data_IF_283230857032
#
_entry.id   IF_283230857032
#
_cell.length_a   1.000
_cell.length_b   1.000
_cell.length_c   1.000
_cell.angle_alpha   90.00
_cell.angle_beta   90.00
_cell.angle_gamma   90.00
#
_symmetry.space_group_name_H-M   'P 1'
#
loop_
_entity.id
_entity.type
_entity.pdbx_description
1 polymer ?
#
# COMPACT_ATOMS: atom_id res chain seq x y z
N UNK A 1 -1.18 8.89 41.46
CA UNK A 1 -1.69 9.73 39.91
C UNK A 1 -2.88 8.96 40.05
N UNK A 2 -4.05 9.33 40.45
CA UNK A 2 -5.28 9.29 40.08
C UNK A 2 -5.95 10.43 39.11
N UNK A 3 -5.55 10.58 37.91
CA UNK A 3 -6.31 11.96 37.10
C UNK A 3 -6.00 11.19 35.69
N UNK A 4 -7.64 10.76 36.00
CA UNK A 4 -8.64 10.16 34.37
C UNK A 4 -9.90 9.88 34.61
N UNK A 5 -10.33 10.48 35.62
CA UNK A 5 -12.07 10.30 35.16
C UNK A 5 -12.56 11.17 35.44
N UNK A 6 -12.18 12.41 35.05
CA UNK A 6 -13.11 13.73 35.13
C UNK A 6 -13.21 14.27 33.98
N UNK A 7 -12.64 13.45 32.58
CA UNK A 7 -12.70 14.28 31.66
C UNK A 7 -13.77 13.13 30.19
N UNK A 8 -15.10 13.10 30.32
CA UNK A 8 -15.84 12.78 28.99
C UNK A 8 -15.00 13.09 27.67
N UNK A 9 -14.67 11.94 26.76
CA UNK A 9 -14.24 11.98 25.43
C UNK A 9 -15.19 12.83 24.56
N UNK A 10 -14.36 14.10 24.00
CA UNK A 10 -15.55 14.90 23.17
C UNK A 10 -15.08 14.33 21.83
N UNK A 11 -15.32 13.21 20.98
CA UNK A 11 -14.64 12.55 20.00
C UNK A 11 -14.86 13.40 18.62
N UNK A 12 -14.22 15.11 18.79
CA UNK A 12 -14.41 15.72 17.76
C UNK A 12 -15.15 16.54 17.56
N UNK A 13 -16.52 16.37 18.26
CA UNK A 13 -17.70 17.30 17.61
C UNK A 13 -18.12 18.12 18.76
N UNK A 14 -16.84 18.41 19.70
CA UNK A 14 -16.71 19.75 21.18
C UNK A 14 -18.18 19.23 21.97
N UNK A 15 -18.24 18.10 22.16
CA UNK A 15 -19.52 17.54 23.26
C UNK A 15 -19.23 16.62 23.23
N UNK A 16 -19.05 16.22 25.15
CA UNK A 16 -19.07 14.92 25.30
C UNK A 16 -19.33 14.10 25.24
N UNK A 17 -19.26 12.91 24.94
CA UNK A 17 -19.90 11.52 24.60
C UNK A 17 -21.08 11.47 25.31
N UNK A 18 -20.94 11.87 26.75
CA UNK A 18 -22.56 11.33 27.39
C UNK A 18 -23.95 12.81 26.84
N UNK A 19 -23.45 14.58 26.45
CA UNK A 19 -24.27 14.90 26.63
C UNK A 19 -24.71 14.63 24.84
N UNK A 20 -23.65 14.52 23.91
CA UNK A 20 -24.04 13.71 22.64
C UNK A 20 -25.54 12.46 22.49
N UNK A 21 -25.21 11.55 23.21
CA UNK A 21 -26.05 10.86 23.72
C UNK A 21 -27.46 10.80 24.21
N UNK A 22 -27.15 11.77 25.18
CA UNK A 22 -28.73 12.54 25.62
C UNK A 22 -29.77 13.12 24.42
N UNK A 23 -28.64 14.21 23.79
CA UNK A 23 -29.23 15.14 22.96
C UNK A 23 -29.71 14.04 21.44
N UNK A 24 -28.78 12.79 21.11
CA UNK A 24 -29.39 12.35 20.09
C UNK A 24 -30.97 11.13 20.62
N UNK A 25 -30.70 10.46 21.84
CA UNK A 25 -32.15 10.53 22.71
C UNK A 25 -33.10 10.92 22.45
N UNK A 26 -32.47 12.14 22.65
CA UNK A 26 -33.61 13.61 22.85
C UNK A 26 -34.40 13.95 21.52
N UNK A 27 -33.61 13.85 20.70
CA UNK A 27 -33.83 14.09 19.12
C UNK A 27 -34.90 13.04 18.63
N UNK A 28 -34.14 11.87 18.92
CA UNK A 28 -35.52 10.22 18.76
C UNK A 28 -36.92 10.50 18.58
N UNK A 29 -36.89 10.69 20.29
CA UNK A 29 -38.08 10.60 20.92
C UNK A 29 -39.03 12.17 20.27
N UNK A 30 -38.26 13.65 19.95
CA UNK A 30 -39.15 14.47 19.51
C UNK A 30 -39.86 14.59 18.58
N UNK A 31 -39.03 13.65 17.13
CA UNK A 31 -39.50 13.15 15.90
C UNK A 31 -40.48 12.34 15.93
N UNK A 32 -40.81 11.96 17.33
CA UNK A 32 -42.71 11.20 17.31
C UNK A 32 -43.43 11.65 16.94
N UNK A 33 -44.81 11.56 16.55
CA UNK A 33 -45.94 11.90 16.69
C UNK A 33 -46.55 12.91 17.07
N UNK A 34 -46.50 14.49 17.29
CA UNK A 34 -47.25 15.23 18.55
C UNK A 34 -48.60 14.95 18.55
N UNK A 35 -49.47 14.69 16.81
CA UNK A 35 -50.80 14.63 16.49
C UNK A 35 -50.82 13.36 15.87
N UNK A 36 -51.25 12.19 16.14
CA UNK A 36 -51.78 11.54 14.84
C UNK A 36 -52.90 12.04 14.14
N UNK A 37 -52.72 12.92 13.13
CA UNK A 37 -53.95 13.11 11.88
C UNK A 37 -55.08 12.62 12.50
N UNK A 38 -56.54 13.79 11.59
CA UNK A 38 -57.44 12.85 11.28
C UNK A 38 -57.28 11.42 10.54
N UNK A 39 -57.68 10.12 10.49
CA UNK A 39 -57.41 9.47 10.26
C UNK A 39 -58.33 9.50 8.59
N UNK A 40 -57.16 8.67 8.03
CA UNK A 40 -56.51 8.68 6.63
C UNK A 40 -57.98 7.63 6.06
N UNK A 41 -59.03 8.53 5.22
CA UNK A 41 -59.83 7.42 4.43
C UNK A 41 -58.69 6.61 3.63
N UNK A 42 -58.39 5.51 4.34
CA UNK A 42 -58.37 4.77 3.23
C UNK A 42 -59.29 4.19 2.30
N UNK A 43 -58.94 4.25 1.10
CA UNK A 43 -60.12 3.66 -0.26
C UNK A 43 -59.13 2.13 -0.23
N UNK A 44 -59.99 1.14 -0.21
CA UNK A 44 -59.48 0.23 -0.94
C UNK A 44 -58.59 0.29 -1.68
N UNK A 45 -57.45 -0.61 -2.14
CA UNK A 45 -56.55 -0.79 -3.28
C UNK A 45 -57.45 -1.33 -4.51
N UNK A 46 -57.02 -1.03 -5.60
CA UNK A 46 -57.92 -2.15 -6.88
C UNK A 46 -56.95 -2.93 -6.84
N UNK A 47 -57.61 -4.04 -7.17
CA UNK A 47 -57.00 -5.09 -7.20
C UNK A 47 -55.95 -5.76 -8.25
N UNK A 48 -55.04 -6.42 -8.36
CA UNK A 48 -53.94 -6.69 -9.09
C UNK A 48 -54.27 -7.08 -10.48
N UNK A 49 -53.90 -6.53 -11.44
CA UNK A 49 -54.35 -6.65 -12.62
C UNK A 49 -53.26 -8.15 -12.90
N UNK A 50 -54.30 -8.55 -13.54
CA UNK A 50 -54.25 -10.15 -13.98
C UNK A 50 -53.75 -10.43 -14.98
N UNK A 51 -52.58 -10.99 -15.78
CA UNK A 51 -52.67 -11.04 -17.00
C UNK A 51 -53.90 -12.11 -17.58
N UNK A 52 -54.08 -11.70 -19.03
CA UNK A 52 -55.28 -12.78 -19.48
C UNK A 52 -55.03 -13.88 -19.82
N UNK A 53 -54.24 -14.97 -19.19
CA UNK A 53 -53.62 -16.13 -19.32
C UNK A 53 -52.24 -16.33 -18.39
N UNK A 54 -52.23 -17.71 -17.66
CA UNK A 54 -51.27 -18.12 -16.55
C UNK A 54 -50.67 -18.60 -17.29
N UNK A 55 -50.69 -19.18 -18.53
CA UNK A 55 -50.46 -20.35 -19.31
C UNK A 55 -48.72 -19.77 -19.82
N UNK A 56 -48.60 -18.42 -20.72
CA UNK A 56 -47.58 -17.96 -20.68
C UNK A 56 -46.70 -17.27 -20.17
N UNK A 57 -45.72 -17.59 -19.48
CA UNK A 57 -45.00 -16.74 -18.48
C UNK A 57 -44.34 -16.31 -19.42
N UNK A 58 -43.70 -15.16 -19.05
CA UNK A 58 -42.52 -14.27 -19.51
C UNK A 58 -41.52 -15.29 -18.76
N UNK A 59 -40.35 -15.49 -19.58
CA UNK A 59 -39.39 -15.43 -19.06
C UNK A 59 -38.80 -15.10 -17.50
N UNK A 60 -38.39 -15.72 -16.88
CA UNK A 60 -37.76 -14.74 -15.66
C UNK A 60 -36.67 -14.13 -16.06
N UNK A 61 -36.78 -12.84 -15.29
CA UNK A 61 -35.97 -11.93 -14.99
C UNK A 61 -34.32 -12.30 -14.59
N UNK A 62 -33.53 -12.01 -15.61
CA UNK A 62 -32.37 -13.21 -15.41
C UNK A 62 -31.77 -11.83 -13.98
N UNK A 63 -31.12 -12.92 -13.24
CA UNK A 63 -30.98 -11.91 -12.11
C UNK A 63 -29.29 -11.24 -11.86
N UNK A 64 -29.29 -10.24 -11.67
CA UNK A 64 -28.44 -9.75 -12.17
C UNK A 64 -27.20 -9.50 -10.92
N UNK A 65 -27.38 -10.46 -9.76
CA UNK A 65 -26.92 -11.05 -9.04
C UNK A 65 -25.67 -11.88 -9.30
N UNK A 66 -25.66 -12.40 -10.96
CA UNK A 66 -25.20 -13.61 -11.51
C UNK A 66 -23.27 -13.46 -11.07
N UNK A 67 -22.98 -14.45 -11.17
CA UNK A 67 -21.52 -14.50 -11.24
C UNK A 67 -21.35 -14.46 -12.55
N UNK A 68 -21.76 -14.17 -13.65
CA UNK A 68 -21.50 -13.76 -15.17
C UNK A 68 -21.42 -12.73 -15.64
N UNK A 69 -22.14 -11.45 -14.37
CA UNK A 69 -22.36 -10.01 -14.80
C UNK A 69 -21.41 -9.59 -14.61
N UNK A 70 -20.69 -8.91 -16.15
CA UNK A 70 -19.11 -8.14 -15.38
C UNK A 70 -19.44 -6.82 -14.96
N UNK A 71 -20.48 -6.38 -14.72
CA UNK A 71 -20.89 -5.37 -13.59
C UNK A 71 -20.74 -5.49 -12.27
N UNK A 72 -20.76 -6.86 -11.65
CA UNK A 72 -21.03 -7.34 -10.56
C UNK A 72 -19.79 -7.13 -9.68
N UNK A 73 -19.76 -6.41 -8.47
CA UNK A 73 -18.61 -5.96 -7.50
C UNK A 73 -17.35 -7.62 -7.63
N UNK A 74 -16.57 -7.39 -7.69
CA UNK A 74 -15.66 -8.93 -7.73
C UNK A 74 -14.97 -8.74 -6.27
N UNK A 75 -14.40 -9.70 -5.75
CA UNK A 75 -14.02 -10.48 -4.16
C UNK A 75 -13.13 -9.48 -4.31
N UNK A 76 -12.26 -9.15 -2.95
CA UNK A 76 -10.98 -8.68 -2.72
C UNK A 76 -9.98 -9.58 -3.11
N UNK A 77 -10.23 -10.96 -3.02
CA UNK A 77 -9.47 -11.97 -3.40
C UNK A 77 -9.66 -12.40 -4.75
N UNK A 78 -10.52 -12.34 -5.17
CA UNK A 78 -10.51 -12.69 -7.11
C UNK A 78 -9.68 -11.57 -7.65
N UNK A 79 -9.82 -10.29 -6.91
CA UNK A 79 -9.37 -9.22 -7.71
C UNK A 79 -7.93 -9.07 -7.04
N UNK A 80 -6.99 -9.78 -5.98
CA UNK A 80 -5.51 -10.29 -6.14
C UNK A 80 -5.50 -11.12 -6.96
N UNK A 81 -6.35 -12.34 -7.02
CA UNK A 81 -6.09 -13.58 -7.57
C UNK A 81 -6.03 -13.01 -9.02
N UNK A 82 -6.85 -11.97 -10.08
CA UNK A 82 -6.42 -11.66 -11.27
C UNK A 82 -5.33 -10.72 -11.84
N UNK A 83 -4.84 -9.83 -10.67
CA UNK A 83 -3.96 -8.67 -10.70
C UNK A 83 -2.71 -9.99 -10.70
N UNK A 84 -2.55 -10.84 -10.00
CA UNK A 84 -1.28 -11.70 -9.99
C UNK A 84 -1.11 -12.48 -11.41
N UNK A 85 -2.57 -13.02 -11.97
CA UNK A 85 -2.29 -14.05 -12.77
C UNK A 85 -1.92 -12.74 -14.11
N UNK A 86 -2.16 -11.83 -13.97
CA UNK A 86 -1.99 -10.56 -15.29
C UNK A 86 -0.37 -10.41 -15.07
N UNK A 87 0.55 -10.38 -13.95
CA UNK A 87 1.45 -9.39 -13.94
C UNK A 87 2.16 -11.14 -14.06
N UNK A 88 2.18 -12.32 -13.41
CA UNK A 88 2.56 -13.87 -14.24
C UNK A 88 2.48 -13.68 -15.87
N UNK A 89 1.48 -13.36 -16.46
CA UNK A 89 1.48 -13.37 -17.98
C UNK A 89 2.05 -12.59 -18.44
N UNK A 90 2.32 -11.54 -17.86
CA UNK A 90 3.27 -9.90 -18.60
C UNK A 90 5.17 -10.13 -18.13
N UNK A 91 5.41 -11.45 -17.42
CA UNK A 91 6.26 -11.19 -16.33
C UNK A 91 7.92 -10.55 -17.01
N UNK A 92 7.71 -11.44 -18.55
CA UNK A 92 8.66 -10.80 -19.62
C UNK A 92 8.57 -10.02 -20.43
N UNK A 93 7.54 -8.82 -20.47
CA UNK A 93 7.19 -7.24 -20.59
C UNK A 93 8.06 -6.45 -20.33
N UNK A 94 8.65 -5.65 -20.67
CA UNK A 94 9.32 -4.55 -20.23
C UNK A 94 8.46 -3.15 -20.06
N UNK A 95 7.77 -3.27 -20.84
CA UNK A 95 6.63 -2.16 -21.28
C UNK A 95 5.05 -2.34 -20.62
N UNK A 96 4.95 -3.55 -19.79
CA UNK A 96 3.96 -3.76 -19.08
C UNK A 96 3.50 -2.84 -17.92
N UNK A 97 2.06 -1.81 -17.60
CA UNK A 97 2.05 -1.14 -16.46
C UNK A 97 1.26 -2.27 -15.64
N UNK A 98 1.20 -2.57 -14.32
CA UNK A 98 0.47 -2.82 -13.20
C UNK A 98 -0.59 -1.66 -12.92
N UNK A 99 -1.92 -2.74 -13.13
CA UNK A 99 -3.11 -1.61 -12.89
C UNK A 99 -3.37 -1.43 -11.44
N UNK A 100 -2.26 -1.96 -10.18
CA UNK A 100 -2.01 -1.57 -8.82
C UNK A 100 -0.83 -1.07 -8.80
N UNK A 101 -0.91 0.24 -8.56
CA UNK A 101 0.53 1.03 -7.67
C UNK A 101 1.29 0.46 -6.59
N UNK A 102 2.21 0.11 -6.77
CA UNK A 102 3.06 0.02 -5.65
C UNK A 102 3.17 1.07 -4.34
N UNK A 103 2.56 0.40 -3.34
CA UNK A 103 2.34 1.37 -1.97
C UNK A 103 3.88 1.60 -1.67
N UNK A 104 4.53 1.92 -1.72
CA UNK A 104 5.93 2.23 -1.71
C UNK A 104 6.37 3.53 -1.14
N UNK A 105 7.49 4.53 -0.40
CA UNK A 105 7.94 5.11 -0.34
C UNK A 105 9.20 5.32 -1.26
N UNK A 106 8.64 5.72 -2.65
CA UNK A 106 9.26 5.43 -3.57
C UNK A 106 8.65 5.16 -5.04
N UNK A 107 7.73 5.07 -5.69
CA UNK A 107 6.84 4.67 -6.33
C UNK A 107 6.94 6.21 -7.10
N UNK A 108 7.72 6.55 -8.04
CA UNK A 108 7.66 7.51 -8.86
C UNK A 108 6.32 7.47 -9.59
N UNK A 109 4.92 7.48 -8.95
CA UNK A 109 3.36 7.59 -10.11
C UNK A 109 4.33 9.44 -10.92
N UNK A 110 4.50 8.96 -12.00
CA UNK A 110 4.38 9.92 -13.59
C UNK A 110 5.95 10.41 -13.39
N UNK A 111 7.20 9.65 -13.20
CA UNK A 111 8.17 10.34 -14.21
C UNK A 111 7.88 9.53 -15.45
N UNK A 112 6.81 10.30 -16.28
CA UNK A 112 7.45 10.28 -17.63
C UNK A 112 8.67 10.34 -18.20
N UNK A 113 9.38 8.78 -18.75
CA UNK A 113 10.31 7.97 -19.44
C UNK A 113 10.41 9.15 -19.85
N UNK A 114 11.43 10.60 -19.93
CA UNK A 114 12.48 11.37 -20.61
C UNK A 114 13.62 10.43 -20.31
N UNK A 115 14.43 10.08 -21.89
CA UNK A 115 15.40 8.99 -21.74
C UNK A 115 16.39 10.19 -22.15
N UNK A 116 16.10 11.52 -21.95
CA UNK A 116 17.49 12.28 -21.48
C UNK A 116 17.72 12.59 -20.23
N UNK A 117 16.57 12.60 -18.89
CA UNK A 117 16.66 12.53 -17.63
C UNK A 117 17.39 11.27 -17.30
N UNK A 118 17.07 10.38 -17.93
CA UNK A 118 17.44 8.93 -17.30
C UNK A 118 18.95 8.77 -17.83
N UNK A 119 19.81 9.48 -19.17
CA UNK A 119 20.68 9.66 -19.46
C UNK A 119 21.73 10.60 -18.96
N UNK A 120 20.90 11.48 -17.98
CA UNK A 120 21.76 12.75 -17.44
C UNK A 120 21.28 12.17 -15.97
N UNK A 121 21.25 11.41 -15.26
CA UNK A 121 22.00 10.88 -13.63
C UNK A 121 23.06 10.34 -13.21
N UNK A 122 23.97 10.96 -13.41
CA UNK A 122 25.83 10.75 -13.06
C UNK A 122 25.79 9.51 -12.16
N UNK A 123 24.51 9.60 -10.95
CA UNK A 123 25.06 8.88 -9.48
C UNK A 123 24.64 7.23 -9.82
N UNK A 124 24.00 6.88 -11.30
CA UNK A 124 23.34 5.35 -10.82
C UNK A 124 24.32 4.58 -12.33
N UNK A 125 24.71 5.42 -12.94
CA UNK A 125 25.88 4.53 -14.05
C UNK A 125 27.55 4.70 -13.90
N UNK A 126 27.84 5.61 -13.16
CA UNK A 126 29.20 5.93 -13.23
C UNK A 126 29.61 5.50 -11.32
N UNK A 127 30.56 4.63 -11.28
CA UNK A 127 30.95 4.03 -10.29
C UNK A 127 31.67 5.29 -9.25
N UNK A 128 32.30 5.98 -9.67
CA UNK A 128 33.13 6.83 -8.84
C UNK A 128 32.18 7.94 -8.51
N UNK A 129 31.27 8.31 -9.31
CA UNK A 129 30.24 9.22 -8.42
C UNK A 129 29.14 8.17 -7.41
N UNK A 130 29.15 7.28 -7.70
CA UNK A 130 28.50 6.33 -6.20
C UNK A 130 29.18 6.91 -4.75
N UNK A 131 30.70 6.40 -5.34
CA UNK A 131 31.07 6.42 -4.14
C UNK A 131 31.52 7.23 -3.43
N UNK A 132 31.37 8.51 -4.00
CA UNK A 132 31.25 10.08 -3.53
C UNK A 132 30.48 10.08 -2.92
N UNK A 133 29.32 10.12 -3.44
CA UNK A 133 28.00 10.13 -3.04
C UNK A 133 27.67 9.28 -1.52
N UNK A 134 28.30 8.30 -1.61
CA UNK A 134 28.01 7.30 -0.44
C UNK A 134 29.33 7.92 0.71
N UNK A 135 30.35 8.63 -0.01
CA UNK A 135 31.56 9.52 1.18
C UNK A 135 31.21 10.22 1.90
N UNK A 136 30.27 11.33 0.84
CA UNK A 136 29.27 12.38 1.67
C UNK A 136 28.54 11.92 2.56
N UNK A 137 27.26 10.75 2.45
CA UNK A 137 26.17 10.18 3.31
C UNK A 137 26.86 10.28 4.74
N UNK A 138 28.07 9.20 4.19
CA UNK A 138 29.14 8.44 5.37
C UNK A 138 29.08 9.79 6.69
N UNK A 139 30.13 10.82 5.87
CA UNK A 139 30.16 12.45 6.25
C UNK A 139 29.30 12.60 7.27
N UNK A 140 28.13 12.68 6.66
CA UNK A 140 27.42 13.51 7.39
C UNK A 140 26.51 12.58 8.25
N UNK A 141 26.47 11.54 8.21
CA UNK A 141 25.72 10.37 9.39
C UNK A 141 26.56 10.36 10.45
N UNK A 142 28.07 10.65 10.25
CA UNK A 142 28.86 9.80 11.08
C UNK A 142 30.28 10.64 11.79
N UNK A 143 30.04 12.03 10.82
CA UNK A 143 31.07 12.72 10.72
C UNK A 143 32.57 12.27 10.28
N UNK A 144 33.20 13.05 9.91
CA UNK A 144 34.69 12.47 9.41
C UNK A 144 35.71 11.56 10.60
N UNK A 145 36.01 10.23 10.41
CA UNK A 145 37.03 9.92 12.19
C UNK A 145 38.31 10.70 12.39
N UNK A 146 38.57 11.26 11.58
CA UNK A 146 40.18 12.09 11.60
C UNK A 146 40.35 13.77 11.69
N UNK A 147 38.98 14.10 11.41
CA UNK A 147 38.62 15.57 11.40
C UNK A 147 37.44 16.33 12.29
N UNK A 148 37.43 17.05 12.85
CA UNK A 148 36.20 18.01 12.81
C UNK A 148 35.88 18.69 12.40
N UNK A 149 34.23 18.67 11.35
CA UNK A 149 34.13 19.44 10.46
C UNK A 149 32.75 20.74 11.30
N UNK A 150 32.65 20.19 12.04
CA UNK A 150 31.13 21.31 12.52
C UNK A 150 31.50 21.53 13.87
N UNK A 151 31.03 22.60 14.72
CA UNK A 151 30.76 22.47 16.24
C UNK A 151 29.75 21.48 17.25
N UNK A 152 29.19 20.74 16.32
CA UNK A 152 28.23 20.25 16.82
C UNK A 152 28.33 18.76 16.68
N UNK A 153 29.97 18.39 15.85
CA UNK A 153 30.88 17.00 16.17
C UNK A 153 31.29 16.55 17.34
N UNK A 154 31.36 15.68 18.06
CA UNK A 154 31.64 15.38 19.23
C UNK A 154 33.39 15.46 19.01
N UNK A 155 34.24 15.23 19.57
CA UNK A 155 35.80 15.59 19.79
C UNK A 155 36.07 14.28 19.35
N UNK A 156 37.29 14.53 18.45
CA UNK A 156 37.96 13.29 17.73
C UNK A 156 38.54 12.10 18.60
N UNK A 157 38.45 12.23 19.87
CA UNK A 157 39.03 11.83 21.06
C UNK A 157 38.18 10.29 21.03
N UNK A 158 36.84 11.08 21.07
CA UNK A 158 35.59 9.66 21.43
C UNK A 158 35.21 9.52 20.22
N UNK A 159 35.31 9.74 19.37
CA UNK A 159 35.40 8.91 17.46
C UNK A 159 36.37 7.45 17.23
N UNK A 160 37.36 7.90 18.04
CA UNK A 160 38.64 6.83 17.94
C UNK A 160 38.07 5.33 18.51
N UNK A 161 38.18 4.26 17.48
CA UNK A 161 38.00 2.62 18.04
C UNK A 161 38.57 2.78 18.98
N UNK A 162 38.27 1.87 19.45
CA UNK A 162 39.37 1.05 20.79
C UNK A 162 40.82 -0.17 19.67
N UNK A 163 42.38 0.06 19.86
CA UNK A 163 43.03 -0.34 19.53
C UNK A 163 42.64 -1.78 19.08
N UNK A 164 42.28 -2.30 19.64
CA UNK A 164 41.31 -3.92 19.13
C UNK A 164 40.36 -4.54 18.38
N UNK A 165 39.61 -3.04 18.04
CA UNK A 165 38.64 -3.23 17.39
C UNK A 165 38.48 -3.39 15.92
N UNK A 166 38.14 -3.74 15.07
CA UNK A 166 38.45 -4.03 13.35
C UNK A 166 37.66 -3.12 13.33
N UNK A 167 37.72 -1.77 13.06
CA UNK A 167 37.13 -0.78 12.40
C UNK A 167 37.32 -0.52 11.11
N UNK A 168 36.63 -0.44 10.16
CA UNK A 168 36.36 -0.57 8.49
C UNK A 168 36.38 -1.74 8.04
N UNK A 169 36.17 -3.12 9.00
CA UNK A 169 36.33 -3.96 7.85
C UNK A 169 34.82 -4.72 8.24
N UNK A 170 33.99 -3.77 7.41
CA UNK A 170 32.47 -3.89 6.51
C UNK A 170 33.27 -5.13 5.91
N UNK A 171 32.65 -6.52 6.73
CA UNK A 171 32.27 -7.93 6.17
C UNK A 171 31.83 -7.76 4.37
N UNK A 172 32.00 -9.34 3.71
CA UNK A 172 30.82 -9.33 2.82
C UNK A 172 29.60 -9.11 3.35
N UNK A 173 28.87 -8.36 2.50
CA UNK A 173 27.28 -8.69 2.27
C UNK A 173 26.66 -9.42 2.16
N UNK A 174 25.84 -9.93 2.85
CA UNK A 174 25.07 -11.47 3.16
C UNK A 174 24.62 -11.39 1.84
N UNK A 175 23.83 -10.70 0.75
CA UNK A 175 23.67 -10.69 -0.31
C UNK A 175 24.40 -11.56 -1.81
N UNK A 176 25.91 -10.61 -1.24
CA UNK A 176 27.04 -11.01 -1.73
C UNK A 176 27.17 -12.52 -1.45
N UNK A 177 27.53 -12.89 -0.35
CA UNK A 177 27.66 -14.16 0.05
C UNK A 177 26.41 -15.14 -0.48
N UNK A 178 25.41 -15.01 -0.59
CA UNK A 178 24.20 -15.49 -1.19
C UNK A 178 24.21 -15.51 -2.74
N UNK A 179 24.50 -14.65 -3.12
CA UNK A 179 24.62 -14.84 -4.54
C UNK A 179 25.95 -15.63 -5.00
N UNK A 180 27.19 -15.61 -4.56
CA UNK A 180 28.05 -16.56 -4.57
C UNK A 180 28.11 -17.57 -4.06
N UNK A 181 27.09 -18.01 -3.01
CA UNK A 181 26.74 -19.18 -2.99
C UNK A 181 25.44 -19.69 -4.07
N UNK A 182 24.80 -19.17 -4.87
CA UNK A 182 24.13 -19.46 -5.40
C UNK A 182 24.57 -19.94 -6.56
N UNK A 183 25.24 -19.00 -7.28
CA UNK A 183 26.28 -19.35 -8.36
C UNK A 183 27.37 -20.34 -7.85
N UNK A 184 27.75 -20.96 -6.90
CA UNK A 184 28.70 -21.68 -6.44
C UNK A 184 27.92 -23.07 -6.34
N UNK A 185 26.57 -23.32 -6.16
CA UNK A 185 25.80 -24.03 -6.22
C UNK A 185 24.82 -24.52 -7.57
N UNK A 186 25.31 -23.95 -8.93
CA UNK A 186 25.10 -23.79 -9.95
C UNK A 186 24.44 -25.16 -10.30
N UNK A 187 23.39 -25.53 -10.34
CA UNK A 187 22.99 -26.42 -11.55
C UNK A 187 23.46 -26.49 -12.42
N UNK A 188 24.26 -27.32 -13.19
CA UNK A 188 24.97 -27.58 -14.49
C UNK A 188 23.88 -27.63 -15.37
N UNK A 189 23.33 -26.86 -16.11
CA UNK A 189 22.38 -26.99 -16.88
C UNK A 189 22.91 -28.10 -18.36
N UNK A 190 22.46 -28.72 -18.72
CA UNK A 190 22.97 -30.13 -19.41
C UNK A 190 23.46 -29.46 -20.81
N UNK A 191 23.41 -28.85 -21.46
CA UNK A 191 24.24 -27.89 -22.04
C UNK A 191 25.33 -27.57 -21.88
N UNK A 192 25.93 -27.52 -20.89
CA UNK A 192 27.31 -26.99 -20.85
C UNK A 192 28.01 -28.60 -21.18
N UNK A 193 27.62 -29.86 -20.85
CA UNK A 193 27.89 -30.90 -21.70
C UNK A 193 28.17 -31.62 -23.04
N UNK A 194 27.49 -30.06 -24.03
CA UNK A 194 27.52 -30.63 -25.13
C UNK A 194 28.14 -29.25 -25.84
N UNK A 195 29.99 -29.63 -26.23
CA UNK A 195 30.86 -28.79 -27.12
C UNK A 195 30.38 -28.42 -28.33
N UNK A 196 30.07 -27.59 -28.63
CA UNK A 196 29.96 -27.21 -29.80
C UNK A 196 28.50 -26.59 -30.40
N UNK A 197 27.62 -26.49 -29.09
CA UNK A 197 26.78 -25.31 -29.84
C UNK A 197 26.73 -24.20 -28.73
#
# INVERSE_FOLDING_TARGET
>A
MLSGCMSSPTYGTGKSANQQLVEDVTGILSIGPRERGPEIAYNPRPGLVKPASLEVLPEPQQDMASSENPQWPESPEERRARIRADATANQDNPFYRPEVAPSGTGSTQTASYDPERWASEPVTRNPNARSEVQRRLREQNQGSPTTRRYLSEPPVTYRQPAATAAAGDIGEDEAVKERRAQRASGKSSWRDFIPGL
#
